data_IF_504811081914
#
_entry.id   IF_504811081914
#
_cell.length_a   1.000
_cell.length_b   1.000
_cell.length_c   1.000
_cell.angle_alpha   90.00
_cell.angle_beta   90.00
_cell.angle_gamma   90.00
#
_symmetry.space_group_name_H-M   'P 1'
#
loop_
_entity.id
_entity.type
_entity.pdbx_description
1 polymer ?
#
# COMPACT_ATOMS: atom_id res chain seq x y z
N UNK A 1 49.72 -34.54 -18.33
CA UNK A 1 50.03 -33.11 -17.51
C UNK A 1 49.62 -31.58 -18.47
N UNK A 2 50.72 -31.49 -19.43
CA UNK A 2 50.32 -29.96 -20.16
C UNK A 2 49.46 -29.41 -20.46
N UNK A 3 48.35 -30.39 -20.83
CA UNK A 3 47.02 -30.12 -21.39
C UNK A 3 45.92 -29.55 -19.90
N UNK A 4 46.25 -30.28 -19.35
CA UNK A 4 45.73 -29.98 -17.69
C UNK A 4 46.19 -28.51 -17.31
N UNK A 5 47.46 -28.35 -17.40
CA UNK A 5 47.98 -27.18 -16.72
C UNK A 5 47.65 -25.56 -17.57
N UNK A 6 47.60 -25.78 -19.42
CA UNK A 6 46.98 -25.26 -20.21
C UNK A 6 45.73 -24.53 -20.03
N UNK A 7 44.68 -25.60 -19.61
CA UNK A 7 42.87 -25.04 -19.39
C UNK A 7 43.24 -24.60 -17.96
N UNK A 8 43.84 -24.99 -16.75
CA UNK A 8 43.93 -24.64 -15.49
C UNK A 8 44.34 -23.00 -16.02
N UNK A 9 45.69 -22.56 -16.70
CA UNK A 9 45.95 -21.25 -17.04
C UNK A 9 44.95 -20.38 -18.39
N UNK A 10 44.34 -21.18 -18.80
CA UNK A 10 42.94 -20.12 -19.51
C UNK A 10 42.47 -19.70 -18.55
N UNK A 11 41.58 -20.40 -17.84
CA UNK A 11 40.54 -20.64 -16.35
C UNK A 11 41.14 -19.15 -15.80
N UNK A 12 42.17 -18.94 -14.90
CA UNK A 12 43.08 -17.98 -14.35
C UNK A 12 42.74 -16.80 -15.05
N UNK A 13 42.94 -16.62 -16.74
CA UNK A 13 43.14 -15.61 -17.20
C UNK A 13 41.95 -15.40 -17.71
N UNK A 14 41.37 -15.79 -17.63
CA UNK A 14 39.55 -15.39 -18.26
C UNK A 14 39.07 -14.85 -16.48
N UNK A 15 39.14 -15.29 -15.94
CA UNK A 15 38.98 -15.09 -14.09
C UNK A 15 39.48 -13.51 -14.27
N UNK A 16 40.75 -13.73 -14.22
CA UNK A 16 41.28 -11.81 -14.18
C UNK A 16 40.93 -10.88 -15.18
N UNK A 17 40.43 -11.29 -16.78
CA UNK A 17 39.83 -10.45 -17.43
C UNK A 17 38.31 -10.39 -16.72
N UNK A 18 37.81 -10.86 -16.55
CA UNK A 18 36.43 -10.62 -16.22
C UNK A 18 36.04 -9.45 -14.89
N UNK A 19 37.10 -9.87 -13.71
CA UNK A 19 37.64 -8.83 -12.52
C UNK A 19 38.19 -7.45 -13.13
N UNK A 20 39.13 -7.34 -14.12
CA UNK A 20 39.27 -6.43 -15.02
C UNK A 20 38.21 -5.48 -15.58
N UNK A 21 37.46 -6.47 -16.63
CA UNK A 21 36.24 -5.86 -17.01
C UNK A 21 35.41 -5.05 -15.63
N UNK A 22 34.90 -5.81 -14.48
CA UNK A 22 34.78 -4.99 -13.85
C UNK A 22 34.70 -3.82 -12.70
N UNK A 23 35.68 -3.72 -12.54
CA UNK A 23 37.14 -2.77 -12.39
C UNK A 23 36.36 -1.72 -13.11
N UNK A 24 36.46 -1.85 -14.73
CA UNK A 24 37.00 -0.88 -15.72
C UNK A 24 35.61 -0.04 -15.50
N UNK A 25 34.28 -1.29 -14.69
CA UNK A 25 32.48 -0.68 -15.28
C UNK A 25 32.59 -0.01 -13.90
N UNK A 26 33.23 0.03 -13.15
CA UNK A 26 33.19 1.07 -12.47
C UNK A 26 32.89 2.35 -12.13
N UNK A 27 32.12 3.32 -12.09
CA UNK A 27 32.14 4.56 -11.84
C UNK A 27 31.74 5.44 -10.52
N UNK A 28 31.83 6.63 -10.12
CA UNK A 28 31.75 7.62 -9.32
C UNK A 28 30.16 7.68 -9.23
N UNK A 29 29.63 7.96 -7.78
CA UNK A 29 28.18 8.46 -7.72
C UNK A 29 27.87 9.39 -8.72
N UNK A 30 26.42 9.15 -9.32
CA UNK A 30 25.60 10.65 -10.00
C UNK A 30 25.55 11.23 -9.20
N UNK A 31 24.86 12.55 -9.55
CA UNK A 31 24.50 13.72 -8.72
C UNK A 31 22.75 12.72 -8.96
N UNK A 32 22.34 12.55 -9.35
CA UNK A 32 21.16 11.44 -9.35
C UNK A 32 20.76 10.59 -7.68
N UNK A 33 21.95 9.61 -7.77
CA UNK A 33 22.36 9.36 -6.78
C UNK A 33 22.82 10.01 -5.62
N UNK A 34 23.92 10.75 -5.41
CA UNK A 34 24.05 12.07 -4.08
C UNK A 34 22.21 12.61 -3.79
N UNK A 35 21.66 12.64 -4.87
CA UNK A 35 20.20 13.71 -4.40
C UNK A 35 19.15 12.58 -3.83
N UNK A 36 19.18 11.67 -4.29
CA UNK A 36 18.42 10.26 -3.62
C UNK A 36 18.81 9.80 -2.33
N UNK A 37 20.39 9.84 -2.25
CA UNK A 37 20.97 9.63 -0.88
C UNK A 37 20.73 10.75 0.20
N UNK A 38 20.59 11.69 -0.17
CA UNK A 38 20.50 13.21 0.98
C UNK A 38 19.32 12.58 1.79
N UNK A 39 20.01 12.95 2.83
CA UNK A 39 18.76 12.94 4.24
C UNK A 39 17.80 13.85 4.70
N UNK A 40 16.29 13.76 4.68
CA UNK A 40 15.80 14.34 5.05
C UNK A 40 15.64 14.59 6.53
N UNK A 41 15.28 16.64 5.95
CA UNK A 41 15.29 17.31 7.38
C UNK A 41 14.79 16.51 8.54
N UNK A 42 14.66 16.33 9.53
CA UNK A 42 14.44 16.18 10.76
C UNK A 42 13.14 17.20 11.32
N UNK A 43 11.76 17.04 11.49
CA UNK A 43 11.26 18.54 11.87
C UNK A 43 10.48 17.71 12.98
N UNK A 44 10.81 16.69 13.97
CA UNK A 44 10.11 16.65 15.32
C UNK A 44 11.53 16.54 16.03
N UNK A 45 11.34 17.26 17.40
CA UNK A 45 12.16 17.81 18.56
C UNK A 45 11.98 16.90 19.63
N UNK A 46 10.94 16.35 19.95
CA UNK A 46 10.89 15.06 20.94
C UNK A 46 9.86 13.87 20.38
N UNK A 47 11.21 12.98 20.52
CA UNK A 47 10.98 11.58 20.09
C UNK A 47 9.94 10.98 20.96
N UNK A 48 9.81 11.23 22.24
CA UNK A 48 8.87 10.53 23.34
C UNK A 48 7.58 11.01 22.32
N UNK A 49 7.21 11.63 22.27
CA UNK A 49 5.37 11.57 21.58
C UNK A 49 5.00 11.31 20.11
N UNK A 50 5.86 11.00 19.32
CA UNK A 50 5.92 10.54 18.08
C UNK A 50 5.55 8.58 18.25
N UNK A 51 3.79 9.24 17.52
CA UNK A 51 3.20 7.90 17.34
C UNK A 51 3.65 6.67 16.65
N UNK A 52 4.97 7.18 15.50
CA UNK A 52 5.79 6.38 15.38
C UNK A 52 6.12 4.93 16.16
N UNK A 53 7.33 5.49 17.14
CA UNK A 53 8.04 4.88 18.15
C UNK A 53 6.06 4.04 18.65
N UNK A 54 5.44 4.14 18.93
CA UNK A 54 3.89 3.27 19.47
C UNK A 54 3.88 2.16 18.77
N UNK A 55 3.43 2.48 16.96
CA UNK A 55 3.45 1.77 16.14
C UNK A 55 4.38 0.30 16.25
N UNK A 56 5.49 0.78 16.40
CA UNK A 56 6.84 0.01 16.38
C UNK A 56 6.70 -1.20 17.41
N UNK A 57 6.15 -0.74 18.86
CA UNK A 57 6.61 -1.10 19.79
C UNK A 57 4.93 -1.17 20.26
N UNK A 58 4.19 -1.79 19.41
CA UNK A 58 2.59 -1.69 19.76
C UNK A 58 2.44 -3.14 20.20
N UNK A 59 3.47 -4.18 19.99
CA UNK A 59 3.34 -5.60 20.95
C UNK A 59 4.57 -5.67 21.87
N UNK A 60 4.71 -4.52 22.61
CA UNK A 60 5.47 -5.12 23.85
C UNK A 60 4.98 -5.68 24.77
N UNK A 61 4.87 -6.23 25.87
CA UNK A 61 4.13 -6.79 27.05
C UNK A 61 4.00 -5.65 27.80
N UNK A 62 2.90 -6.59 28.31
CA UNK A 62 1.98 -5.22 29.36
C UNK A 62 2.93 -4.61 30.32
N UNK A 63 3.87 -4.95 30.48
CA UNK A 63 4.66 -4.49 31.71
C UNK A 63 5.58 -3.09 30.89
N UNK A 64 5.42 -3.37 29.83
CA UNK A 64 7.06 -2.62 28.62
C UNK A 64 5.98 -1.10 28.30
N UNK A 65 6.50 -0.33 28.21
CA UNK A 65 6.22 1.47 27.80
C UNK A 65 6.22 0.70 26.29
N UNK A 66 5.31 0.92 25.38
CA UNK A 66 5.09 0.68 24.23
C UNK A 66 6.32 1.62 23.10
N UNK A 67 6.14 2.86 23.84
CA UNK A 67 6.79 4.41 23.42
C UNK A 67 8.35 4.01 23.38
N UNK A 68 8.64 3.46 24.35
CA UNK A 68 10.44 2.98 24.80
C UNK A 68 10.78 1.76 23.86
N UNK A 69 9.71 0.79 24.15
CA UNK A 69 9.87 -0.59 23.46
C UNK A 69 10.01 -0.16 21.46
N UNK A 70 9.62 0.66 21.22
CA UNK A 70 9.32 0.73 19.51
C UNK A 70 10.58 2.04 19.59
N UNK A 71 11.15 2.47 20.29
CA UNK A 71 12.00 3.25 20.05
C UNK A 71 13.76 2.96 20.19
N UNK A 72 13.57 1.94 21.21
CA UNK A 72 14.69 0.40 21.50
C UNK A 72 14.70 -0.77 20.60
N UNK A 73 13.93 -0.55 19.83
CA UNK A 73 14.01 -1.58 18.72
C UNK A 73 14.70 -1.28 17.59
N UNK A 74 15.80 -2.20 17.20
CA UNK A 74 16.46 -2.88 16.67
C UNK A 74 16.77 -3.51 15.46
N UNK A 75 16.63 -3.25 14.29
CA UNK A 75 17.18 -4.32 13.22
C UNK A 75 17.10 -5.73 13.28
N UNK A 76 16.21 -6.82 13.89
CA UNK A 76 16.39 -8.13 13.52
C UNK A 76 16.88 -8.61 12.25
N UNK A 77 17.00 -10.36 12.23
CA UNK A 77 17.45 -10.96 11.17
C UNK A 77 15.72 -11.11 10.37
N UNK A 78 15.32 -11.33 11.05
CA UNK A 78 13.82 -11.92 9.93
C UNK A 78 13.24 -10.25 9.95
N UNK A 79 13.47 -9.45 9.89
CA UNK A 79 13.00 -7.77 9.51
C UNK A 79 12.29 -7.48 8.07
N UNK A 80 13.11 -8.40 7.71
CA UNK A 80 13.16 -8.40 5.42
C UNK A 80 11.53 -8.90 5.11
N UNK A 81 11.32 -10.35 6.27
CA UNK A 81 10.04 -11.12 5.77
C UNK A 81 9.04 -10.58 6.97
N UNK A 82 9.02 -9.58 7.51
CA UNK A 82 7.99 -8.74 8.28
C UNK A 82 7.70 -8.09 7.92
N UNK A 83 8.50 -7.03 7.53
CA UNK A 83 8.32 -6.23 5.89
C UNK A 83 7.32 -5.99 4.93
N UNK A 84 7.50 -7.42 4.43
CA UNK A 84 7.36 -7.96 3.08
C UNK A 84 6.09 -8.04 3.62
N UNK A 85 5.22 -8.69 4.54
CA UNK A 85 4.05 -8.45 5.07
C UNK A 85 3.14 -7.42 5.13
N UNK A 86 3.78 -6.20 5.86
CA UNK A 86 3.70 -4.78 5.46
C UNK A 86 3.39 -4.32 3.99
N UNK A 87 4.37 -4.50 3.30
CA UNK A 87 4.56 -4.09 2.05
C UNK A 87 3.47 -4.57 0.87
N UNK A 88 3.36 -6.13 0.92
CA UNK A 88 1.95 -6.58 0.44
C UNK A 88 0.56 -6.54 0.94
N UNK A 89 0.47 -6.29 2.11
CA UNK A 89 -0.70 -5.79 2.94
C UNK A 89 -1.29 -7.48 2.75
N UNK A 90 -3.01 -7.23 2.67
CA UNK A 90 -3.67 -7.95 2.75
C UNK A 90 -3.81 -9.21 1.57
N UNK A 91 -3.26 -8.60 0.16
CA UNK A 91 -3.36 -9.15 -0.94
C UNK A 91 -2.45 -10.43 -1.60
N UNK A 92 -1.19 -10.94 -0.07
CA UNK A 92 -0.42 -11.65 -0.39
C UNK A 92 -0.87 -13.01 -0.07
N UNK A 93 -0.56 -13.89 -1.36
CA UNK A 93 -0.65 -15.26 -1.12
C UNK A 93 0.51 -16.24 -0.48
N UNK A 94 0.14 -15.87 0.88
CA UNK A 94 1.01 -16.59 1.88
C UNK A 94 1.09 -16.15 3.26
N UNK A 95 0.73 -17.30 3.72
CA UNK A 95 1.03 -17.20 5.22
C UNK A 95 0.57 -15.61 6.25
N UNK A 96 -0.51 -15.05 5.89
CA UNK A 96 -0.67 -14.49 7.11
C UNK A 96 -0.90 -15.84 8.41
N UNK A 97 0.06 -15.28 9.63
CA UNK A 97 -0.26 -15.90 10.61
C UNK A 97 -1.01 -15.11 11.45
N UNK A 98 -2.10 -14.76 10.85
CA UNK A 98 -3.15 -13.92 11.98
C UNK A 98 -4.48 -15.03 12.08
N UNK A 99 -4.80 -15.10 13.41
CA UNK A 99 -5.44 -16.16 14.06
C UNK A 99 -6.51 -15.99 12.84
N UNK A 100 -7.40 -17.19 13.34
CA UNK A 100 -8.62 -17.18 12.86
C UNK A 100 -10.13 -16.52 12.62
N UNK A 101 -9.61 -15.09 14.06
CA UNK A 101 -10.78 -14.05 13.99
C UNK A 101 -10.62 -12.85 13.36
N UNK A 102 -8.97 -12.76 13.03
CA UNK A 102 -8.65 -12.16 11.78
C UNK A 102 -9.04 -12.04 10.56
N UNK A 103 -8.83 -13.20 10.13
CA UNK A 103 -9.33 -13.67 8.95
C UNK A 103 -10.84 -13.58 8.84
N UNK A 104 -12.00 -13.80 9.66
CA UNK A 104 -12.98 -13.51 10.23
C UNK A 104 -13.47 -11.64 9.71
N UNK A 105 -12.74 -10.66 10.51
CA UNK A 105 -12.58 -9.44 10.80
C UNK A 105 -12.10 -9.17 9.62
N UNK A 106 -11.29 -9.63 9.05
CA UNK A 106 -11.01 -9.12 7.39
C UNK A 106 -12.28 -9.22 6.31
N UNK A 107 -12.35 -10.47 6.32
CA UNK A 107 -13.92 -10.64 5.53
C UNK A 107 -14.67 -9.74 5.49
N UNK A 108 -15.16 -9.28 6.65
CA UNK A 108 -16.25 -7.86 7.16
C UNK A 108 -15.87 -7.14 5.97
N UNK A 109 -14.56 -6.60 5.82
CA UNK A 109 -14.61 -5.07 5.13
C UNK A 109 -13.96 -5.59 3.49
N UNK A 110 -13.89 -6.76 3.47
CA UNK A 110 -14.21 -6.84 1.92
C UNK A 110 -15.50 -7.07 1.17
N UNK A 111 -16.35 -6.95 1.90
CA UNK A 111 -17.60 -7.52 1.71
C UNK A 111 -18.26 -5.24 1.10
N UNK A 112 -19.56 -5.55 0.58
CA UNK A 112 -20.09 -4.11 -0.06
C UNK A 112 -20.42 -3.40 0.97
N UNK A 113 -20.74 -3.97 2.04
CA UNK A 113 -21.95 -3.32 3.51
C UNK A 113 -21.07 -3.95 4.70
N UNK A 114 -19.83 -3.41 5.04
CA UNK A 114 -19.15 -4.02 6.00
C UNK A 114 -20.06 -4.28 7.62
N UNK A 115 -20.65 -2.59 7.57
CA UNK A 115 -21.36 -2.23 8.93
C UNK A 115 -22.47 -3.21 8.95
N UNK A 116 -23.38 -3.80 7.65
CA UNK A 116 -23.99 -4.89 7.82
C UNK A 116 -23.62 -6.00 8.64
N UNK A 117 -22.63 -7.01 7.84
CA UNK A 117 -21.84 -8.14 7.97
C UNK A 117 -21.69 -7.87 10.05
N UNK A 118 -21.19 -6.79 9.79
CA UNK A 118 -20.29 -6.28 11.43
C UNK A 118 -21.88 -6.82 12.75
N UNK A 119 -22.38 -5.94 12.60
CA UNK A 119 -23.63 -5.97 13.41
C UNK A 119 -24.32 -6.94 13.97
N UNK A 120 -24.83 -8.24 13.13
CA UNK A 120 -25.07 -9.65 13.83
C UNK A 120 -24.47 -10.27 14.59
N UNK A 121 -22.67 -9.77 14.46
CA UNK A 121 -21.84 -10.42 15.00
C UNK A 121 -21.50 -9.61 16.45
N UNK A 122 -22.03 -8.81 16.83
CA UNK A 122 -21.60 -7.56 17.95
C UNK A 122 -21.15 -8.44 19.16
N UNK A 123 -21.34 -9.91 19.76
CA UNK A 123 -21.40 -10.57 20.60
C UNK A 123 -19.79 -11.49 20.30
N UNK A 124 -19.64 -11.55 19.31
CA UNK A 124 -18.25 -11.99 19.12
C UNK A 124 -17.15 -10.86 18.63
N UNK A 125 -17.37 -9.57 18.04
CA UNK A 125 -16.61 -8.39 18.44
C UNK A 125 -16.32 -7.71 19.92
N UNK A 126 -17.37 -7.67 20.68
CA UNK A 126 -16.95 -7.61 21.96
C UNK A 126 -16.32 -8.61 22.55
N UNK A 127 -16.23 -9.77 22.33
CA UNK A 127 -15.66 -11.08 22.67
C UNK A 127 -14.00 -10.77 22.35
N UNK A 128 -13.65 -10.67 21.24
CA UNK A 128 -12.38 -10.61 20.00
C UNK A 128 -11.39 -9.04 21.08
N UNK A 129 -12.51 -8.25 21.07
CA UNK A 129 -12.34 -6.73 21.46
C UNK A 129 -11.53 -6.60 22.87
N UNK A 130 -12.61 -7.66 24.29
CA UNK A 130 -12.08 -7.96 25.38
C UNK A 130 -10.45 -8.49 25.23
N UNK A 131 -10.46 -9.52 24.49
CA UNK A 131 -9.15 -10.46 24.01
C UNK A 131 -8.17 -9.76 23.70
N UNK A 132 -8.47 -8.13 22.97
CA UNK A 132 -7.22 -7.60 22.22
C UNK A 132 -7.42 -6.19 23.09
N UNK A 133 -7.88 -6.12 24.58
CA UNK A 133 -8.02 -4.95 25.09
C UNK A 133 -7.00 -4.05 25.30
N UNK A 134 -6.10 -4.59 25.96
CA UNK A 134 -4.76 -4.06 25.63
C UNK A 134 -4.27 -3.53 24.79
N UNK A 135 -4.52 -3.74 23.79
CA UNK A 135 -3.84 -3.28 22.00
C UNK A 135 -4.92 -2.73 21.63
N UNK A 136 -6.07 -2.67 21.89
CA UNK A 136 -7.02 -1.53 21.67
C UNK A 136 -6.63 -0.20 22.06
N UNK A 137 -6.70 -0.60 23.68
CA UNK A 137 -5.94 0.62 24.71
C UNK A 137 -4.93 1.96 24.13
N UNK A 138 -3.94 0.88 23.43
CA UNK A 138 -2.74 1.67 22.68
C UNK A 138 -2.89 1.97 21.53
N UNK A 139 -3.92 1.44 20.78
CA UNK A 139 -4.52 2.06 19.26
C UNK A 139 -5.72 3.51 19.57
N UNK A 140 -5.81 3.03 20.79
CA UNK A 140 -6.78 4.19 21.47
C UNK A 140 -5.88 5.40 21.48
N UNK A 141 -4.47 5.30 22.83
CA UNK A 141 -3.63 6.22 22.69
C UNK A 141 -3.10 6.95 21.38
N UNK A 142 -2.61 6.02 20.57
CA UNK A 142 -2.01 6.42 19.36
C UNK A 142 -2.81 7.62 18.38
N UNK A 143 -4.20 7.11 18.32
CA UNK A 143 -4.94 8.10 16.97
C UNK A 143 -4.85 9.76 17.62
N UNK A 144 -4.89 9.68 18.64
CA UNK A 144 -4.69 11.37 18.74
C UNK A 144 -2.97 12.32 18.91
N UNK A 145 -1.95 11.10 18.54
CA UNK A 145 -0.79 11.36 18.67
C UNK A 145 0.17 12.34 17.23
N UNK A 146 0.88 13.09 17.74
CA UNK A 146 1.52 13.64 16.12
C UNK A 146 2.10 12.43 15.79
N UNK A 147 2.62 12.12 14.66
CA UNK A 147 3.46 11.24 13.59
C UNK A 147 4.35 11.86 12.65
N UNK A 148 5.62 11.07 12.69
CA UNK A 148 6.34 10.90 12.17
C UNK A 148 7.09 9.77 11.88
N UNK A 149 7.67 9.75 10.38
CA UNK A 149 8.28 8.47 10.39
C UNK A 149 9.56 9.00 9.97
N UNK A 150 10.33 8.14 11.28
CA UNK A 150 11.57 8.65 11.54
C UNK A 150 12.20 7.51 10.83
N UNK A 151 11.81 6.18 10.35
CA UNK A 151 12.59 5.07 9.65
C UNK A 151 12.85 4.87 8.79
N UNK A 152 13.37 6.46 8.21
CA UNK A 152 14.03 6.78 6.99
C UNK A 152 15.70 5.58 6.44
N UNK A 153 15.53 5.24 5.58
CA UNK A 153 16.89 4.55 5.03
C UNK A 153 16.53 3.07 6.21
N UNK A 154 15.86 2.41 6.45
CA UNK A 154 15.76 1.45 7.38
C UNK A 154 14.47 0.18 6.90
N UNK A 155 14.16 -1.13 6.92
CA UNK A 155 13.51 -1.86 6.60
C UNK A 155 13.36 -2.26 8.05
N UNK A 156 12.47 -1.48 8.61
CA UNK A 156 12.03 -1.66 10.24
C UNK A 156 10.63 -1.76 9.74
N UNK A 157 9.60 -2.60 10.16
CA UNK A 157 8.00 -1.96 9.97
C UNK A 157 7.49 -2.92 11.68
N UNK A 158 6.50 -2.46 11.80
CA UNK A 158 5.66 -2.35 12.78
C UNK A 158 5.12 -3.91 12.63
N UNK A 159 3.95 -4.14 13.44
CA UNK A 159 3.44 -5.73 13.47
C UNK A 159 2.22 -4.81 12.47
N UNK A 160 1.89 -4.78 11.04
CA UNK A 160 1.00 -4.58 10.70
C UNK A 160 -0.27 -5.48 10.49
N UNK A 161 0.09 -6.37 10.67
CA UNK A 161 -1.54 -7.26 10.63
C UNK A 161 -2.29 -7.52 11.74
N UNK A 162 -1.60 -7.33 12.87
CA UNK A 162 -2.39 -6.71 14.60
C UNK A 162 -2.65 -5.83 14.57
N UNK A 163 -1.50 -4.50 14.03
CA UNK A 163 -2.35 -2.90 14.36
C UNK A 163 -3.90 -3.29 13.07
N UNK A 164 -3.75 -3.72 11.94
CA UNK A 164 -5.11 -3.70 10.91
C UNK A 164 -6.03 -4.56 11.91
N UNK A 165 -5.87 -5.41 12.47
CA UNK A 165 -6.89 -6.13 13.52
C UNK A 165 -7.28 -5.80 14.21
N UNK A 166 -6.59 -4.75 15.09
CA UNK A 166 -6.93 -4.01 16.03
C UNK A 166 -7.68 -2.25 15.96
N UNK A 167 -7.29 -2.13 14.48
CA UNK A 167 -8.14 -0.83 13.86
C UNK A 167 -9.82 -1.31 13.26
N UNK A 168 -9.57 -2.92 13.09
CA UNK A 168 -10.77 -3.09 12.40
C UNK A 168 -11.94 -3.16 13.52
N UNK A 169 -11.21 -3.99 14.48
CA UNK A 169 -11.94 -4.09 16.42
C UNK A 169 -12.45 -2.52 16.50
N UNK A 170 -11.41 -1.36 16.52
CA UNK A 170 -12.05 -0.50 17.34
C UNK A 170 -12.65 0.12 16.44
N UNK A 171 -13.10 0.06 15.00
CA UNK A 171 -14.05 0.68 14.45
C UNK A 171 -15.65 -0.47 14.80
N UNK A 172 -14.97 -2.01 14.67
CA UNK A 172 -16.46 -3.13 14.70
C UNK A 172 -17.26 -2.74 16.09
N UNK A 173 -16.20 -2.14 17.03
CA UNK A 173 -17.00 -2.09 18.47
C UNK A 173 -17.64 -0.69 18.34
N UNK A 174 -17.41 0.13 17.97
CA UNK A 174 -17.90 1.51 17.56
C UNK A 174 -19.73 1.39 16.98
N UNK A 175 -19.36 0.29 15.67
CA UNK A 175 -20.51 0.07 15.46
C UNK A 175 -21.75 -0.87 15.68
N UNK A 176 -20.99 -1.36 16.44
CA UNK A 176 -21.81 -2.57 17.21
C UNK A 176 -22.19 -1.93 18.53
N UNK A 177 -22.11 -0.86 18.86
CA UNK A 177 -22.88 0.18 19.81
C UNK A 177 -24.01 1.01 19.30
N UNK A 178 -23.49 2.04 18.25
CA UNK A 178 -24.62 2.96 17.76
C UNK A 178 -23.83 3.23 16.42
N UNK A 179 -24.71 4.25 15.44
CA UNK A 179 -24.39 4.62 14.38
C UNK A 179 -23.26 6.18 14.33
N UNK A 180 -23.44 6.68 15.62
CA UNK A 180 -23.18 7.65 16.15
C UNK A 180 -21.54 7.80 16.04
N UNK A 181 -21.46 6.95 17.49
CA UNK A 181 -20.30 6.25 18.00
C UNK A 181 -19.36 5.31 16.98
N UNK A 182 -20.00 5.04 16.22
CA UNK A 182 -19.11 4.26 14.92
C UNK A 182 -18.80 5.20 13.80
N UNK A 183 -19.35 6.07 13.66
CA UNK A 183 -18.87 7.51 12.76
C UNK A 183 -18.07 8.42 13.54
N UNK A 184 -18.12 8.08 14.54
CA UNK A 184 -16.92 9.33 15.77
C UNK A 184 -15.94 8.61 15.65
N UNK A 185 -15.66 6.92 15.70
CA UNK A 185 -14.41 6.26 15.81
C UNK A 185 -14.15 6.65 14.17
N UNK A 186 -14.94 6.57 12.97
CA UNK A 186 -14.34 5.97 11.98
C UNK A 186 -13.78 7.48 11.10
N UNK A 187 -14.14 8.52 11.90
CA UNK A 187 -13.95 10.17 11.88
C UNK A 187 -12.23 9.93 12.11
N UNK A 188 -12.57 9.92 13.43
CA UNK A 188 -10.69 9.85 14.09
C UNK A 188 -9.92 8.81 13.63
N UNK A 189 -10.21 7.99 12.89
CA UNK A 189 -9.48 6.97 12.51
C UNK A 189 -8.73 7.04 11.25
N UNK A 190 -9.67 7.51 10.10
CA UNK A 190 -9.31 8.04 9.05
C UNK A 190 -8.40 9.15 8.92
N UNK A 191 -8.80 10.22 9.86
CA UNK A 191 -8.08 11.07 10.37
C UNK A 191 -6.53 10.87 10.39
N UNK A 192 -6.46 9.90 11.20
CA UNK A 192 -4.82 9.52 11.95
C UNK A 192 -3.98 8.71 10.76
N UNK A 193 -5.24 7.56 10.01
CA UNK A 193 -4.08 7.00 8.89
C UNK A 193 -3.81 7.59 7.49
N UNK A 194 -5.13 9.01 7.63
CA UNK A 194 -4.17 9.79 6.34
C UNK A 194 -3.27 10.72 7.01
N UNK A 195 -3.17 10.97 8.13
CA UNK A 195 -1.77 12.15 8.84
C UNK A 195 -0.65 11.00 8.45
N UNK A 196 -0.85 9.74 8.68
CA UNK A 196 0.12 8.61 8.31
C UNK A 196 0.70 8.75 7.09
N UNK A 197 -0.24 8.61 6.27
CA UNK A 197 -0.72 8.37 4.55
C UNK A 197 0.46 9.56 4.27
N UNK A 198 -0.06 10.92 4.72
CA UNK A 198 1.22 12.07 4.20
C UNK A 198 2.70 11.94 4.70
N UNK A 199 2.89 11.22 5.37
CA UNK A 199 3.75 11.76 6.59
C UNK A 199 4.88 10.29 6.59
N UNK A 200 4.34 9.02 6.29
CA UNK A 200 5.59 8.05 6.17
C UNK A 200 6.20 8.27 4.89
N UNK A 201 7.57 7.91 5.20
CA UNK A 201 8.36 7.78 4.49
C UNK A 201 9.11 6.44 4.08
N UNK A 202 8.38 5.51 5.14
CA UNK A 202 8.60 3.80 5.04
C UNK A 202 7.95 3.15 3.77
N UNK A 203 8.21 2.42 3.00
CA UNK A 203 7.11 1.82 2.28
C UNK A 203 6.18 0.99 3.47
N UNK A 204 6.58 0.25 3.83
CA UNK A 204 6.12 -0.68 4.49
C UNK A 204 4.81 0.26 5.50
N UNK A 205 5.02 1.34 6.20
CA UNK A 205 4.13 2.73 6.95
C UNK A 205 3.32 2.90 6.09
N UNK A 206 3.84 3.11 4.64
CA UNK A 206 2.65 3.61 4.03
C UNK A 206 2.01 2.66 3.19
N UNK A 207 2.29 1.14 2.91
CA UNK A 207 1.21 0.27 3.03
C UNK A 207 0.29 -0.15 3.85
N UNK A 208 1.03 -0.03 5.49
CA UNK A 208 -0.22 -0.08 6.26
C UNK A 208 -1.52 0.77 5.92
N UNK A 209 -0.53 2.06 5.97
CA UNK A 209 -1.86 3.45 6.27
C UNK A 209 -3.17 2.98 5.09
N UNK A 210 -1.96 2.91 3.93
CA UNK A 210 -3.26 2.89 2.80
C UNK A 210 -4.37 1.58 3.22
N UNK A 211 -4.05 0.56 3.79
CA UNK A 211 -5.10 -0.49 3.49
C UNK A 211 -5.80 -0.13 4.69
N UNK A 212 -5.35 0.46 5.13
CA UNK A 212 -6.41 1.19 6.89
C UNK A 212 -7.53 2.10 6.08
N UNK A 213 -6.97 3.02 5.62
CA UNK A 213 -7.72 3.74 4.58
C UNK A 213 -8.43 3.26 3.49
N UNK A 214 -8.12 1.90 3.02
CA UNK A 214 -9.09 1.46 2.44
C UNK A 214 -10.05 0.66 2.72
N UNK A 215 -10.20 0.09 3.97
CA UNK A 215 -10.64 -0.81 5.15
C UNK A 215 -12.20 0.21 5.94
N UNK A 216 -11.90 2.27 5.83
CA UNK A 216 -12.46 3.14 6.77
C UNK A 216 -13.51 3.45 5.32
N UNK A 217 -12.95 3.58 3.84
CA UNK A 217 -13.43 3.51 2.55
C UNK A 217 -14.89 2.44 2.60
N UNK A 218 -14.08 1.73 2.92
CA UNK A 218 -15.15 1.06 2.31
C UNK A 218 -16.29 0.64 4.00
N UNK A 219 -15.87 0.88 4.75
CA UNK A 219 -17.10 1.13 5.73
C UNK A 219 -17.97 2.68 5.20
N UNK A 220 -17.33 3.29 5.27
CA UNK A 220 -17.79 4.48 4.49
C UNK A 220 -18.90 4.39 3.18
N UNK A 221 -18.33 3.84 2.35
CA UNK A 221 -18.80 3.53 1.24
C UNK A 221 -20.12 2.55 1.28
N UNK A 222 -20.11 1.46 2.25
CA UNK A 222 -21.44 0.64 2.22
C UNK A 222 -22.54 1.55 3.23
N UNK A 223 -21.77 2.49 4.06
CA UNK A 223 -23.10 2.89 4.92
C UNK A 223 -23.65 4.19 3.63
N UNK A 224 -23.17 4.36 2.28
CA UNK A 224 -23.72 5.57 2.03
C UNK A 224 -24.55 4.77 0.69
N UNK A 225 -24.47 3.85 0.75
CA UNK A 225 -25.46 2.74 -0.27
C UNK A 225 -26.89 2.68 0.70
N UNK A 226 -27.02 2.59 2.26
CA UNK A 226 -28.36 2.66 3.31
C UNK A 226 -29.27 4.04 2.84
N UNK A 227 -30.15 4.17 2.56
CA UNK A 227 -31.54 4.74 2.65
C UNK A 227 -31.62 5.37 3.66
N UNK A 228 -31.59 5.14 4.90
CA UNK A 228 -32.14 5.47 6.16
C UNK A 228 -30.57 6.42 6.81
N UNK A 229 -29.80 6.87 5.90
CA UNK A 229 -28.40 7.65 6.60
C UNK A 229 -29.53 9.13 6.33
N UNK A 230 -29.26 9.98 7.32
CA UNK A 230 -29.44 11.61 7.52
C UNK A 230 -28.37 12.18 6.98
N UNK A 231 -29.16 13.93 6.53
CA UNK A 231 -28.55 14.64 5.81
C UNK A 231 -26.49 14.38 6.70
N UNK A 232 -26.75 14.66 7.75
CA UNK A 232 -25.91 15.15 8.90
C UNK A 232 -24.55 13.81 8.54
N UNK A 233 -24.82 13.00 8.86
CA UNK A 233 -24.62 11.35 9.03
C UNK A 233 -23.69 11.67 7.53
N UNK A 234 -24.43 11.87 6.14
CA UNK A 234 -24.04 12.49 5.03
C UNK A 234 -22.90 12.97 4.57
N UNK A 235 -23.16 14.43 5.43
CA UNK A 235 -22.17 15.32 5.89
C UNK A 235 -20.76 15.25 6.08
N UNK A 236 -21.00 13.99 7.35
CA UNK A 236 -19.83 13.95 7.52
C UNK A 236 -18.93 12.51 6.86
N UNK A 237 -19.25 11.99 6.20
CA UNK A 237 -19.05 11.04 5.53
C UNK A 237 -18.36 11.29 4.39
N UNK A 238 -19.11 12.58 4.37
CA UNK A 238 -18.57 13.58 2.95
C UNK A 238 -16.76 14.13 3.15
N UNK A 239 -16.57 14.60 4.22
CA UNK A 239 -15.12 14.93 5.12
C UNK A 239 -14.85 13.87 5.14
N UNK A 240 -15.00 12.94 5.35
CA UNK A 240 -14.13 11.19 5.85
C UNK A 240 -13.31 10.68 4.21
N UNK A 241 -14.66 10.89 3.10
CA UNK A 241 -14.11 10.32 2.02
C UNK A 241 -13.36 11.51 0.62
N UNK A 242 -12.51 12.27 1.52
CA UNK A 242 -12.20 13.13 0.39
C UNK A 242 -11.18 12.44 -0.39
N UNK A 243 -11.20 12.85 -1.68
CA UNK A 243 -9.86 12.31 -2.42
C UNK A 243 -8.75 12.50 -1.80
N UNK A 244 -7.79 11.77 -2.01
CA UNK A 244 -6.00 12.21 -1.39
C UNK A 244 -5.82 13.16 -2.12
N UNK A 245 -4.85 13.70 -1.43
CA UNK A 245 -3.60 15.12 -1.87
C UNK A 245 -2.57 14.82 -2.24
N UNK A 246 -2.15 15.64 -2.45
CA UNK A 246 -0.32 15.04 -3.28
C UNK A 246 0.86 14.50 -2.33
N UNK A 247 0.15 15.12 -1.25
CA UNK A 247 1.19 14.58 -0.25
C UNK A 247 0.89 12.98 -0.15
N UNK A 248 -0.16 12.66 0.78
CA UNK A 248 -0.55 11.50 0.30
C UNK A 248 -1.05 10.57 -0.18
N UNK A 249 -0.92 11.02 -2.04
CA UNK A 249 -0.43 10.30 -2.95
C UNK A 249 1.11 10.12 -3.24
N UNK A 250 2.18 10.89 -2.45
CA UNK A 250 3.65 11.08 -3.01
C UNK A 250 4.36 9.75 -2.22
N UNK A 251 4.66 9.26 -3.30
CA UNK A 251 5.52 7.89 -2.98
C UNK A 251 6.94 8.60 -2.56
N UNK A 252 7.51 9.88 -2.81
CA UNK A 252 8.76 9.73 -3.06
C UNK A 252 9.72 9.61 -2.34
N UNK A 253 9.25 9.96 -1.15
CA UNK A 253 10.43 9.41 0.46
C UNK A 253 10.18 7.78 0.39
N UNK A 254 9.10 7.58 0.70
CA UNK A 254 9.01 5.39 0.23
C UNK A 254 10.31 5.35 -0.69
N UNK A 255 10.02 5.49 -1.60
CA UNK A 255 11.24 5.02 -3.04
C UNK A 255 12.62 5.51 -2.54
N UNK A 256 12.93 6.77 -1.93
CA UNK A 256 14.54 7.41 -1.36
C UNK A 256 14.80 6.46 -0.11
N UNK A 257 13.70 6.02 0.71
CA UNK A 257 14.11 5.56 1.95
C UNK A 257 14.43 4.05 1.25
N UNK A 258 13.60 3.27 0.95
CA UNK A 258 13.91 2.04 0.36
C UNK A 258 15.01 2.01 -0.75
N UNK A 259 15.59 2.91 -1.14
CA UNK A 259 17.19 2.92 -1.98
C UNK A 259 18.10 3.58 -1.37
N UNK A 260 17.99 4.34 0.07
CA UNK A 260 19.16 4.14 0.92
C UNK A 260 19.43 2.87 1.64
N UNK A 261 18.40 2.28 2.36
CA UNK A 261 18.25 1.50 2.98
C UNK A 261 19.48 0.15 2.09
N UNK A 262 18.61 -0.16 0.46
CA UNK A 262 18.70 -0.89 -0.10
C UNK A 262 21.16 -0.67 -0.54
N UNK A 263 20.59 0.31 -0.61
CA UNK A 263 22.42 0.75 -1.01
C UNK A 263 23.79 0.42 0.21
N UNK A 264 23.23 0.38 1.26
CA UNK A 264 23.81 0.29 2.93
C UNK A 264 23.81 -1.65 3.02
N UNK A 265 22.64 -1.89 2.56
CA UNK A 265 23.14 -3.37 2.72
C UNK A 265 23.72 -4.26 1.69
N UNK A 266 23.82 -3.72 0.62
CA UNK A 266 24.55 -4.47 -0.61
C UNK A 266 25.76 -4.79 0.10
N UNK A 267 26.78 -3.87 0.76
CA UNK A 267 27.86 -3.78 1.08
C UNK A 267 27.55 -5.00 2.28
N UNK A 268 26.92 -5.00 3.19
CA UNK A 268 27.05 -5.89 4.26
C UNK A 268 26.66 -7.25 3.73
N UNK A 269 25.66 -7.71 2.50
CA UNK A 269 25.55 -9.07 2.29
C UNK A 269 26.32 -9.22 1.54
N UNK A 270 27.44 -8.42 0.44
CA UNK A 270 28.66 -9.04 -0.15
C UNK A 270 29.49 -9.75 1.05
N UNK A 271 30.02 -8.81 2.03
CA UNK A 271 30.32 -9.63 3.24
C UNK A 271 29.85 -10.69 3.67
N UNK A 272 28.52 -10.40 4.58
CA UNK A 272 28.05 -11.48 5.62
C UNK A 272 27.17 -12.53 4.51
N UNK A 273 27.25 -12.91 3.49
CA UNK A 273 26.63 -13.92 3.55
C UNK A 273 27.73 -15.12 3.23
N UNK A 274 26.96 -16.35 3.79
CA UNK A 274 27.80 -17.63 4.27
C UNK A 274 28.88 -18.02 3.65
N UNK A 275 30.64 -17.59 3.62
CA UNK A 275 30.98 -18.51 2.83
C UNK A 275 31.34 -19.56 2.43
N UNK A 276 30.67 -20.59 3.51
CA UNK A 276 30.86 -22.16 3.60
C UNK A 276 29.45 -22.92 2.82
N UNK A 277 28.49 -22.24 2.59
CA UNK A 277 27.14 -22.46 2.06
C UNK A 277 27.34 -22.11 0.06
N UNK A 278 28.41 -21.01 -0.34
CA UNK A 278 28.22 -21.04 -1.84
C UNK A 278 28.67 -22.06 -3.05
N UNK A 279 28.44 -22.03 -4.01
CA UNK A 279 29.04 -22.60 -4.83
C UNK A 279 30.44 -21.65 -5.16
N UNK A 280 31.63 -21.95 -5.53
CA UNK A 280 32.29 -22.19 -5.84
C UNK A 280 33.15 -21.00 -6.39
N UNK A 281 32.18 -20.53 -7.78
CA UNK A 281 31.75 -19.74 -8.63
C UNK A 281 31.29 -18.60 -7.83
N UNK A 282 30.63 -18.79 -7.33
CA UNK A 282 29.91 -17.16 -6.29
C UNK A 282 30.82 -16.76 -5.46
N UNK A 283 31.67 -17.53 -4.52
CA UNK A 283 32.49 -17.26 -3.63
C UNK A 283 33.72 -16.46 -4.64
N UNK A 284 34.01 -16.68 -5.98
CA UNK A 284 35.11 -16.12 -6.59
C UNK A 284 34.75 -14.97 -7.28
N UNK A 285 33.61 -14.88 -7.30
CA UNK A 285 33.11 -13.47 -8.09
C UNK A 285 32.67 -12.35 -6.79
N UNK A 286 32.49 -13.08 -5.86
CA UNK A 286 32.21 -12.44 -4.12
C UNK A 286 33.39 -11.27 -3.83
N UNK A 287 34.55 -12.47 -4.15
CA UNK A 287 36.29 -11.61 -3.55
C UNK A 287 36.09 -10.72 -4.72
N UNK A 288 35.84 -10.35 -5.93
CA UNK A 288 36.08 -9.47 -7.58
C UNK A 288 35.78 -8.33 -7.02
N UNK A 289 36.55 -7.23 -7.38
CA UNK A 289 36.14 -5.82 -7.54
C UNK A 289 34.42 -5.79 -8.64
N UNK A 290 33.62 -6.19 -8.03
CA UNK A 290 32.20 -5.93 -7.79
C UNK A 290 31.96 -4.60 -8.57
N UNK A 291 30.80 -3.73 -9.60
CA UNK A 291 30.64 -2.65 -10.30
C UNK A 291 29.32 -2.36 -9.12
N UNK A 292 30.02 -2.39 -7.71
CA UNK A 292 28.39 -2.18 -6.69
C UNK A 292 27.91 -0.46 -7.11
N UNK A 293 28.71 0.40 -7.64
CA UNK A 293 28.40 2.06 -7.29
C UNK A 293 28.03 2.08 -9.33
N UNK A 294 28.15 1.39 -9.68
CA UNK A 294 27.55 1.53 -11.45
C UNK A 294 26.33 0.78 -11.32
N UNK A 295 25.56 0.07 -10.61
CA UNK A 295 24.57 -0.71 -10.11
C UNK A 295 23.50 0.37 -9.66
N UNK A 296 24.19 0.97 -8.56
CA UNK A 296 23.53 1.86 -7.31
C UNK A 296 22.98 3.01 -8.07
N UNK A 297 23.78 3.81 -9.47
CA UNK A 297 23.56 4.71 -10.43
C UNK A 297 22.23 4.26 -11.58
N UNK A 298 22.26 2.95 -11.49
CA UNK A 298 21.56 2.39 -12.70
C UNK A 298 20.01 2.56 -11.75
N UNK A 299 19.92 2.14 -10.92
CA UNK A 299 18.98 1.72 -9.55
C UNK A 299 18.50 3.71 -9.33
N UNK A 300 19.12 4.49 -9.33
CA UNK A 300 19.02 5.83 -9.10
C UNK A 300 18.24 6.40 -10.13
N UNK A 301 19.08 6.01 -11.21
CA UNK A 301 18.24 6.76 -12.79
C UNK A 301 16.14 5.84 -12.72
N UNK A 302 16.66 5.13 -12.60
CA UNK A 302 15.20 4.38 -12.03
C UNK A 302 14.16 5.01 -11.27
N UNK A 303 14.40 5.09 -10.21
CA UNK A 303 13.78 5.31 -8.94
C UNK A 303 13.64 6.79 -9.04
N UNK A 304 14.34 7.87 -9.97
CA UNK A 304 14.09 9.20 -10.51
C UNK A 304 13.22 8.99 -11.42
N UNK A 305 12.95 8.79 -12.43
CA UNK A 305 12.47 8.22 -13.82
C UNK A 305 10.94 8.01 -13.17
N UNK A 306 10.73 6.69 -12.52
CA UNK A 306 9.69 6.41 -11.72
C UNK A 306 9.13 7.69 -10.84
N UNK A 307 9.69 8.33 -9.96
CA UNK A 307 8.98 9.20 -8.86
C UNK A 307 8.45 10.44 -9.89
N UNK A 308 9.40 10.43 -10.86
CA UNK A 308 8.99 12.09 -11.92
C UNK A 308 7.57 11.58 -12.26
N UNK A 309 7.30 10.10 -13.25
CA UNK A 309 5.97 10.01 -13.30
C UNK A 309 5.18 9.98 -12.50
N UNK A 310 5.68 9.73 -11.23
CA UNK A 310 4.32 9.58 -10.22
C UNK A 310 3.58 10.82 -9.92
N UNK A 311 4.59 11.73 -9.82
CA UNK A 311 4.56 13.13 -9.88
C UNK A 311 3.86 13.52 -10.88
N UNK A 312 4.14 13.41 -11.99
CA UNK A 312 3.05 14.24 -13.60
C UNK A 312 1.95 13.17 -13.67
N UNK A 313 1.05 12.25 -12.87
CA UNK A 313 0.33 11.23 -12.54
C UNK A 313 0.38 10.61 -13.71
N UNK A 314 1.54 9.98 -14.38
CA UNK A 314 1.67 8.94 -14.89
C UNK A 314 1.63 7.61 -14.29
N UNK A 315 0.52 7.47 -14.02
CA UNK A 315 0.10 6.20 -12.85
C UNK A 315 0.49 4.74 -13.50
N UNK A 316 0.08 4.29 -14.79
CA UNK A 316 -0.56 3.44 -15.86
C UNK A 316 0.77 3.89 -16.50
N UNK A 317 1.66 4.68 -16.40
CA UNK A 317 3.29 4.20 -17.69
C UNK A 317 4.02 4.39 -16.92
N UNK A 318 4.80 3.66 -15.58
CA UNK A 318 5.80 3.79 -14.98
C UNK A 318 6.90 3.73 -15.84
N UNK A 319 8.60 3.77 -16.07
CA UNK A 319 9.43 3.01 -16.21
C UNK A 319 9.06 1.90 -15.55
N UNK A 320 10.06 1.28 -16.78
CA UNK A 320 9.88 -0.65 -16.45
C UNK A 320 11.50 -0.82 -15.91
N UNK A 321 11.96 -1.60 -14.81
CA UNK A 321 13.17 -1.48 -14.24
C UNK A 321 14.41 -2.56 -15.28
N UNK A 322 13.42 -3.24 -15.81
CA UNK A 322 13.89 -3.91 -17.06
C UNK A 322 15.06 -3.04 -18.15
N UNK A 323 14.12 -1.41 -18.54
CA UNK A 323 15.04 -0.77 -19.20
C UNK A 323 16.18 -0.03 -18.71
N UNK A 324 16.54 -0.20 -16.76
CA UNK A 324 17.50 0.50 -16.37
C UNK A 324 18.33 -0.78 -15.97
N UNK A 325 18.29 -1.93 -15.83
CA UNK A 325 18.97 -2.91 -15.38
C UNK A 325 18.09 -4.24 -15.66
N UNK A 326 18.59 -5.03 -16.75
CA UNK A 326 18.38 -6.34 -17.14
C UNK A 326 18.43 -7.42 -16.67
N UNK A 327 16.95 -7.82 -15.88
CA UNK A 327 16.10 -8.78 -15.25
C UNK A 327 15.25 -9.20 -15.60
N UNK A 328 15.27 -10.73 -15.54
CA UNK A 328 16.37 -11.56 -15.75
C UNK A 328 16.97 -11.73 -17.34
N UNK A 329 18.42 -11.86 -16.94
CA UNK A 329 19.48 -12.21 -17.94
C UNK A 329 19.06 -12.86 -19.15
N UNK A 330 18.77 -12.51 -20.37
CA UNK A 330 18.56 -12.90 -21.83
C UNK A 330 19.79 -13.38 -22.71
N UNK A 331 21.44 -12.69 -22.13
CA UNK A 331 22.48 -13.28 -22.78
C UNK A 331 23.71 -13.15 -21.84
N UNK A 332 24.71 -14.38 -22.57
CA UNK A 332 25.95 -14.05 -21.37
C UNK A 332 26.60 -13.21 -20.85
N UNK A 333 26.33 -11.82 -22.25
CA UNK A 333 27.20 -10.34 -21.99
C UNK A 333 25.84 -9.97 -20.28
N UNK A 334 24.67 -10.38 -20.18
CA UNK A 334 24.26 -9.52 -19.14
C UNK A 334 24.67 -10.21 -17.79
N UNK A 335 25.48 -10.95 -17.71
CA UNK A 335 26.42 -11.64 -16.83
C UNK A 335 27.18 -10.85 -16.06
N UNK A 336 28.05 -10.73 -17.75
CA UNK A 336 29.36 -10.18 -17.33
C UNK A 336 28.58 -7.94 -16.82
N UNK A 337 27.82 -7.77 -16.95
CA UNK A 337 26.83 -6.46 -17.55
C UNK A 337 26.39 -5.74 -15.72
N UNK A 338 26.08 -7.08 -15.25
CA UNK A 338 25.10 -7.01 -13.87
C UNK A 338 25.34 -8.48 -13.17
N UNK A 339 26.58 -8.39 -12.51
CA UNK A 339 26.77 -9.72 -11.88
C UNK A 339 26.45 -9.39 -10.41
N UNK A 340 25.99 -9.00 -9.73
CA UNK A 340 25.51 -8.81 -8.58
C UNK A 340 23.45 -9.28 -8.47
N UNK A 341 23.16 -9.29 -10.04
CA UNK A 341 21.85 -10.18 -9.21
C UNK A 341 22.03 -11.31 -9.91
N UNK A 342 22.99 -11.44 -11.40
CA UNK A 342 22.84 -12.82 -11.53
C UNK A 342 23.60 -13.55 -11.72
N UNK A 343 25.35 -13.69 -10.77
CA UNK A 343 26.34 -14.41 -10.17
C UNK A 343 26.41 -14.32 -8.66
N UNK A 344 25.86 -13.22 -8.36
CA UNK A 344 26.09 -13.30 -6.83
C UNK A 344 24.62 -13.64 -5.97
N UNK A 345 23.40 -13.16 -7.06
CA UNK A 345 22.05 -13.90 -6.38
C UNK A 345 21.85 -12.09 -5.52
N UNK A 346 22.71 -11.63 -5.00
CA UNK A 346 21.30 -10.49 -4.58
C UNK A 346 20.46 -9.80 -5.22
N UNK A 347 18.75 -9.73 -4.96
CA UNK A 347 17.99 -9.70 -5.13
C UNK A 347 18.14 -8.35 -6.04
N UNK A 348 17.12 -8.34 -7.08
CA UNK A 348 16.58 -6.87 -7.26
C UNK A 348 16.26 -5.89 -6.82
N UNK A 349 16.37 -4.39 -6.38
CA UNK A 349 15.27 -3.71 -5.95
C UNK A 349 13.71 -3.84 -6.76
N UNK A 350 13.14 -3.63 -5.54
CA UNK A 350 11.46 -3.75 -6.16
C UNK A 350 10.88 -2.70 -7.15
N UNK A 351 10.18 -2.93 -8.13
CA UNK A 351 10.06 -2.53 -8.92
C UNK A 351 8.74 -1.51 -8.25
N UNK A 352 8.44 -0.47 -8.52
CA UNK A 352 6.88 0.52 -7.77
C UNK A 352 5.97 0.86 -8.38
N UNK A 353 5.48 -0.09 -9.64
CA UNK A 353 4.00 -0.45 -10.34
C UNK A 353 2.99 -1.01 -9.19
N UNK A 354 3.16 -1.82 -8.24
CA UNK A 354 2.38 -2.46 -7.39
C UNK A 354 2.05 -1.59 -6.44
N UNK A 355 3.10 -0.67 -5.93
CA UNK A 355 2.75 0.10 -4.66
C UNK A 355 1.98 0.96 -5.23
N UNK A 356 2.57 1.89 -6.45
CA UNK A 356 2.01 3.09 -7.00
C UNK A 356 0.59 2.72 -7.31
N UNK A 357 0.34 1.34 -8.12
CA UNK A 357 -1.19 1.10 -8.35
C UNK A 357 -1.82 1.28 -7.13
N UNK A 358 -1.60 0.48 -5.91
CA UNK A 358 -2.19 0.32 -4.79
C UNK A 358 -2.66 1.77 -4.19
N UNK A 359 -1.66 2.70 -4.25
CA UNK A 359 -1.93 4.00 -3.81
C UNK A 359 -2.79 4.53 -4.49
N UNK A 360 -3.04 4.47 -5.93
CA UNK A 360 -4.04 5.21 -6.77
C UNK A 360 -5.03 4.50 -6.65
N UNK A 361 -5.67 3.38 -6.53
CA UNK A 361 -6.42 2.02 -6.17
C UNK A 361 -7.18 3.35 -4.59
N UNK A 362 -6.67 3.27 -3.80
CA UNK A 362 -6.75 4.01 -2.57
C UNK A 362 -7.76 5.34 -2.92
N UNK A 363 -7.50 5.80 -3.71
CA UNK A 363 -7.42 7.02 -4.27
C UNK A 363 -8.85 7.01 -5.10
N UNK A 364 -8.69 6.33 -5.87
CA UNK A 364 -9.75 5.98 -6.82
C UNK A 364 -10.88 5.21 -5.80
N UNK A 365 -11.09 4.54 -4.76
CA UNK A 365 -11.78 4.09 -3.93
C UNK A 365 -12.72 5.54 -3.33
N UNK A 366 -11.43 5.90 -2.42
CA UNK A 366 -12.17 7.31 -2.11
C UNK A 366 -13.03 8.63 -3.17
N UNK A 367 -12.66 9.04 -4.55
CA UNK A 367 -13.57 9.46 -5.58
C UNK A 367 -14.62 8.54 -5.61
N UNK A 368 -14.74 7.59 -5.59
CA UNK A 368 -16.00 6.60 -6.08
C UNK A 368 -17.23 6.72 -4.24
N UNK A 369 -16.15 6.82 -3.54
CA UNK A 369 -17.63 6.92 -1.78
C UNK A 369 -17.85 8.50 -2.30
N UNK A 370 -16.80 9.65 -2.29
CA UNK A 370 -17.08 11.02 -2.58
C UNK A 370 -18.43 10.67 -3.69
N UNK A 371 -18.29 10.02 -4.75
CA UNK A 371 -19.35 10.34 -6.01
C UNK A 371 -20.50 10.05 -4.86
N UNK A 372 -20.36 9.00 -4.50
CA UNK A 372 -21.86 8.31 -3.83
C UNK A 372 -22.75 9.56 -2.67
N UNK A 373 -21.70 10.03 -2.18
CA UNK A 373 -22.36 11.17 -1.05
C UNK A 373 -22.07 12.64 -2.53
N UNK A 374 -22.16 12.52 -3.30
CA UNK A 374 -22.32 13.60 -4.73
C UNK A 374 -23.86 13.38 -4.78
N UNK A 375 -24.21 12.35 -5.24
CA UNK A 375 -25.09 11.63 -5.61
C UNK A 375 -26.45 11.74 -4.39
N UNK A 376 -26.34 11.54 -3.35
CA UNK A 376 -27.08 11.55 -2.48
C UNK A 376 -26.93 12.66 -2.00
N UNK A 377 -26.47 13.71 -1.94
CA UNK A 377 -26.62 15.34 -1.82
C UNK A 377 -27.28 16.16 -2.63
N UNK A 378 -27.08 15.94 -3.79
CA UNK A 378 -27.18 16.60 -5.12
C UNK A 378 -28.93 17.15 -5.57
N UNK A 379 -29.05 17.66 -6.14
CA UNK A 379 -30.82 18.01 -6.62
C UNK A 379 -31.06 16.29 -7.69
N UNK A 380 -32.15 16.39 -7.14
CA UNK A 380 -32.60 14.90 -7.79
C UNK A 380 -33.22 14.75 -9.17
N UNK A 381 -33.19 15.90 -9.64
CA UNK A 381 -33.34 16.20 -10.99
C UNK A 381 -32.53 15.84 -11.92
N UNK A 382 -33.15 14.80 -13.02
CA UNK A 382 -32.26 14.38 -13.94
C UNK A 382 -31.72 13.05 -13.38
N UNK A 383 -31.55 12.22 -14.74
CA UNK A 383 -30.40 10.98 -14.61
C UNK A 383 -29.41 10.81 -13.69
N UNK A 384 -29.58 9.70 -13.25
CA UNK A 384 -27.51 9.47 -12.38
C UNK A 384 -26.39 10.01 -13.72
N UNK A 385 -26.20 9.54 -14.86
CA UNK A 385 -25.17 10.02 -15.71
C UNK A 385 -25.32 11.52 -15.66
N UNK A 386 -26.06 12.24 -16.14
CA UNK A 386 -26.44 14.00 -15.76
C UNK A 386 -25.79 14.51 -14.80
N UNK A 387 -26.09 13.75 -13.60
CA UNK A 387 -25.75 13.72 -12.09
C UNK A 387 -24.15 14.02 -12.08
N UNK A 388 -23.26 12.62 -12.09
CA UNK A 388 -22.02 12.60 -12.62
C UNK A 388 -21.32 13.17 -13.28
N UNK A 389 -21.73 14.05 -14.39
CA UNK A 389 -21.12 14.32 -15.08
C UNK A 389 -20.94 16.08 -14.95
N UNK A 390 -21.60 16.64 -14.05
CA UNK A 390 -21.33 17.25 -12.99
C UNK A 390 -20.41 17.43 -11.88
N UNK A 391 -20.40 16.25 -11.11
CA UNK A 391 -19.05 16.09 -10.06
C UNK A 391 -17.68 16.71 -10.35
N UNK A 392 -17.30 17.11 -11.48
CA UNK A 392 -15.91 17.39 -11.74
C UNK A 392 -14.71 16.99 -11.97
N UNK A 393 -13.38 17.63 -11.85
CA UNK A 393 -12.62 16.56 -12.66
C UNK A 393 -12.06 15.94 -11.28
N UNK A 394 -12.82 16.42 -10.03
CA UNK A 394 -11.79 16.03 -8.25
C UNK A 394 -12.08 14.14 -8.42
N UNK A 395 -13.18 13.75 -9.50
CA UNK A 395 -13.88 12.35 -9.24
C UNK A 395 -13.24 11.58 -10.29
N UNK A 396 -12.69 12.43 -11.15
CA UNK A 396 -12.36 11.78 -12.19
C UNK A 396 -11.43 9.83 -12.04
N UNK A 397 -11.87 9.54 -12.74
CA UNK A 397 -10.90 7.92 -12.63
C UNK A 397 -9.01 8.39 -12.49
N UNK A 398 -8.47 8.04 -11.32
CA UNK A 398 -7.07 8.59 -11.00
C UNK A 398 -6.21 7.82 -12.09
N UNK A 399 -6.57 6.50 -12.51
CA UNK A 399 -6.03 5.77 -13.45
C UNK A 399 -5.84 6.68 -15.04
N UNK A 400 -7.04 7.16 -15.58
CA UNK A 400 -7.16 7.28 -16.68
C UNK A 400 -7.25 8.95 -16.99
N UNK A 401 -7.61 9.70 -16.16
CA UNK A 401 -7.57 11.18 -16.01
C UNK A 401 -9.22 11.25 -16.35
N UNK A 402 -10.03 10.41 -16.57
CA UNK A 402 -11.15 10.76 -17.29
C UNK A 402 -12.73 10.22 -16.62
N UNK A 403 -13.87 10.82 -16.42
CA UNK A 403 -14.92 10.49 -15.79
C UNK A 403 -15.37 8.66 -15.44
N UNK A 404 -15.41 8.55 -14.30
CA UNK A 404 -15.77 7.38 -13.43
C UNK A 404 -16.94 6.85 -14.38
N UNK A 405 -16.46 5.50 -14.84
CA UNK A 405 -17.31 4.88 -15.75
C UNK A 405 -18.66 3.90 -15.13
N UNK A 406 -19.78 3.58 -15.20
CA UNK A 406 -21.30 3.48 -14.76
C UNK A 406 -22.18 2.51 -15.75
N UNK A 407 -21.90 1.44 -15.30
CA UNK A 407 -23.08 0.12 -15.56
C UNK A 407 -24.22 0.28 -14.39
N UNK A 408 -25.59 0.59 -15.35
CA UNK A 408 -26.62 0.81 -14.68
C UNK A 408 -27.33 -0.51 -14.90
N UNK A 409 -27.15 -1.65 -15.36
CA UNK A 409 -27.58 -3.47 -15.19
C UNK A 409 -26.96 -3.62 -14.20
N UNK A 410 -25.57 -3.49 -13.18
CA UNK A 410 -25.15 -3.82 -12.00
C UNK A 410 -24.99 -2.75 -10.98
N UNK A 411 -25.57 -1.45 -11.44
CA UNK A 411 -25.96 -0.98 -10.50
C UNK A 411 -24.39 -0.34 -9.75
N UNK A 412 -23.62 -0.02 -10.38
CA UNK A 412 -22.29 0.58 -9.84
C UNK A 412 -21.81 1.50 -11.06
N UNK A 413 -20.96 2.18 -10.28
CA UNK A 413 -20.17 3.25 -10.89
C UNK A 413 -18.52 2.43 -10.72
N UNK A 414 -17.64 2.82 -11.53
CA UNK A 414 -16.38 1.89 -11.36
C UNK A 414 -15.01 3.15 -11.79
N UNK A 415 -14.12 2.34 -11.34
CA UNK A 415 -12.70 2.80 -12.21
C UNK A 415 -12.14 1.82 -12.96
N UNK A 416 -11.49 1.91 -13.87
CA UNK A 416 -10.98 0.84 -14.75
C UNK A 416 -9.82 -0.33 -13.59
N UNK A 417 -9.15 0.55 -12.57
CA UNK A 417 -8.54 -0.20 -11.90
C UNK A 417 -6.66 -0.07 -12.22
N UNK A 418 -6.43 -0.61 -11.98
CA UNK A 418 -4.71 -1.04 -12.28
C UNK A 418 -4.38 -1.64 -13.84
N UNK A 419 -4.70 -2.15 -14.01
CA UNK A 419 -4.34 -2.76 -15.63
C UNK A 419 -4.80 -2.35 -16.62
N UNK A 420 -5.87 -1.20 -16.26
CA UNK A 420 -6.19 0.19 -17.23
C UNK A 420 -7.43 -0.28 -18.58
N UNK A 421 -7.89 -0.83 -18.05
CA UNK A 421 -9.03 -1.76 -18.81
C UNK A 421 -10.38 -2.03 -18.41
N UNK A 422 -11.18 -1.86 -19.51
CA UNK A 422 -12.87 -1.37 -18.74
C UNK A 422 -13.09 -3.19 -18.62
N UNK A 423 -13.90 -3.40 -17.38
CA UNK A 423 -14.45 -4.80 -17.05
C UNK A 423 -15.69 -4.75 -17.27
N UNK A 424 -16.24 -4.03 -17.30
CA UNK A 424 -17.81 -3.53 -17.02
C UNK A 424 -18.81 -3.38 -15.60
N UNK A 425 -17.28 -3.14 -14.61
CA UNK A 425 -17.42 -3.17 -13.34
C UNK A 425 -17.45 -4.39 -12.59
N UNK A 426 -16.71 -5.17 -13.19
CA UNK A 426 -16.42 -6.68 -12.18
C UNK A 426 -15.87 -6.37 -10.88
N UNK A 427 -16.07 -6.46 -9.87
CA UNK A 427 -15.08 -5.95 -8.50
C UNK A 427 -14.12 -7.11 -8.33
N UNK A 428 -13.73 -8.00 -8.93
CA UNK A 428 -12.12 -8.48 -8.96
C UNK A 428 -11.58 -8.01 -9.97
N UNK A 429 -12.02 -6.95 -10.72
CA UNK A 429 -10.87 -6.52 -11.89
C UNK A 429 -11.31 -4.69 -11.52
N UNK A 430 -11.63 -4.43 -11.75
CA UNK A 430 -12.08 -3.00 -11.69
C UNK A 430 -12.35 -2.44 -10.09
N UNK A 431 -12.37 -1.05 -10.02
CA UNK A 431 -12.76 -0.75 -8.47
C UNK A 431 -14.13 -0.49 -8.35
N UNK A 432 -14.61 -0.72 -7.61
CA UNK A 432 -16.18 -0.18 -7.96
C UNK A 432 -16.88 -0.16 -6.26
N UNK A 433 -18.35 0.80 -6.79
CA UNK A 433 -19.50 1.04 -5.83
C UNK A 433 -20.25 1.21 -6.40
N UNK A 434 -21.41 0.95 -5.27
CA UNK A 434 -23.07 0.67 -5.49
C UNK A 434 -23.44 2.33 -5.74
N UNK A 435 -24.09 2.29 -6.72
CA UNK A 435 -25.34 3.53 -6.91
C UNK A 435 -25.71 3.67 -6.00
N UNK A 436 -25.96 4.51 -5.21
CA UNK A 436 -26.96 4.58 -4.19
C UNK A 436 -28.00 5.00 -4.60
N UNK A 437 -29.11 3.83 -4.26
CA UNK A 437 -30.81 4.13 -4.70
C UNK A 437 -31.40 5.65 -3.92
N UNK A 438 -31.34 6.73 -4.77
CA UNK A 438 -32.37 7.53 -3.96
C UNK A 438 -33.75 6.82 -4.69
N UNK A 439 -35.13 7.03 -3.62
CA UNK A 439 -36.29 6.84 -3.64
C UNK A 439 -36.72 7.51 -4.89
N UNK A 440 -37.45 6.22 -6.03
CA UNK A 440 -38.14 6.13 -6.67
C UNK A 440 -39.33 6.55 -6.31
N UNK A 441 -40.40 7.78 -6.61
CA UNK A 441 -41.31 8.26 -6.01
C UNK A 441 -42.23 7.09 -6.39
N UNK A 442 -43.20 6.60 -5.84
CA UNK A 442 -44.19 5.54 -6.26
C UNK A 442 -44.74 5.31 -7.51
N UNK A 443 -44.78 4.24 -8.10
CA UNK A 443 -45.64 4.07 -9.37
C UNK A 443 -46.74 3.86 -8.84
N UNK A 444 -47.85 4.99 -8.68
CA UNK A 444 -49.17 4.79 -8.43
C UNK A 444 -49.49 3.86 -9.67
N UNK A 445 -49.34 2.74 -10.01
CA UNK A 445 -50.11 2.08 -11.33
C UNK A 445 -51.79 1.70 -10.43
N UNK A 446 -52.24 2.70 -10.38
CA UNK A 446 -53.57 2.35 -10.09
C UNK A 446 -53.90 2.46 -12.00
N UNK A 447 -53.88 1.25 -12.53
CA UNK A 447 -54.94 0.90 -13.07
C UNK A 447 -55.96 -0.48 -12.75
N UNK A 448 -57.26 -0.35 -12.26
CA UNK A 448 -58.12 -1.13 -12.08
C UNK A 448 -58.71 -2.23 -13.16
N UNK A 449 -58.32 -3.34 -12.56
CA UNK A 449 -58.58 -4.58 -14.01
C UNK A 449 -60.40 -4.98 -13.30
N UNK A 450 -61.09 -4.46 -14.29
CA UNK A 450 -62.75 -4.83 -14.42
C UNK A 450 -62.77 -6.25 -14.45
N UNK A 451 -63.21 -7.04 -13.69
CA UNK A 451 -63.52 -8.36 -13.65
C UNK A 451 -64.64 -8.42 -15.05
N UNK A 452 -64.63 -9.41 -16.26
CA UNK A 452 -65.64 -9.85 -17.02
C UNK A 452 -66.48 -10.93 -16.01
N UNK A 453 -67.89 -10.34 -16.11
CA UNK A 453 -69.09 -11.05 -15.75
C UNK A 453 -69.47 -12.10 -17.25
N UNK A 454 -69.83 -13.53 -16.45
CA UNK A 454 -70.03 -14.85 -17.28
C UNK A 454 -71.49 -14.09 -17.47
N UNK A 455 -71.96 -14.43 -19.17
CA UNK A 455 -73.29 -14.96 -19.32
C UNK A 455 -73.06 -16.27 -20.15
#
# INVERSE_FOLDING_TARGET
>A
MGLALSCVALVVVGIGAVGLAWMVMEVPPSVVYQNLTASPPRPLSDSRKNGYFLLLGFDASAERDPLQAGYERKMEGNELQAASGCMVGDEGKGITTAGASANVVRGWFTSADPVAQLKPQAEAVRSWASQESLALKRYQQWLPMPFEDVGYGQILSPNCAHILLVHRLYLAEGFAQDLSTGLGRLESDMGSWRAVLGQSKTLMVKMLAATAVQDDVAIASGLLTRQDLDGTAIGRLGKIVRPLDQVELSLRWPMQSHFVWATKTVTANLKNDKADERPLYVALAAAMPLPVQRRSNAYADYYESASKAVAEGRYANLPKLSSFIRTPAVSAVDYVANPIEHIIGIEPLPSWDPYVGRIVETDARLRLASLQVWIRRGPQEGNVLTRLAKAGQAHYDPFTGLPMLVNQQRGVMYSVGQDGKDQEGDPQRDVVAAIPTTQSIVLENSRSLSSPRSK
#
